data_IF_432238173032
#
_entry.id   IF_432238173032
#
_cell.length_a   1.000
_cell.length_b   1.000
_cell.length_c   1.000
_cell.angle_alpha   90.00
_cell.angle_beta   90.00
_cell.angle_gamma   90.00
#
_symmetry.space_group_name_H-M   'P 1'
#
loop_
_entity.id
_entity.type
_entity.pdbx_description
1 polymer ?
#
# COMPACT_ATOMS: atom_id res chain seq x y z
N UNK A 1 -16.18 14.52 -12.43
CA UNK A 1 -15.04 13.62 -12.90
C UNK A 1 -14.04 13.80 -11.98
N UNK A 2 -13.80 13.93 -11.18
CA UNK A 2 -12.56 14.23 -9.94
C UNK A 2 -11.95 13.25 -9.08
N UNK A 3 -12.86 12.76 -8.76
CA UNK A 3 -12.43 11.14 -7.51
C UNK A 3 -11.59 9.85 -7.92
N UNK A 4 -11.38 9.82 -9.18
CA UNK A 4 -10.42 9.10 -9.66
C UNK A 4 -8.71 9.31 -9.41
N UNK A 5 -8.62 10.96 -9.87
CA UNK A 5 -7.26 11.94 -9.61
C UNK A 5 -7.23 11.58 -7.84
N UNK A 6 -8.09 11.87 -6.85
CA UNK A 6 -8.10 11.85 -5.73
C UNK A 6 -7.59 10.82 -4.67
N UNK A 7 -7.97 9.38 -5.57
CA UNK A 7 -7.44 8.57 -4.56
C UNK A 7 -5.88 8.13 -5.31
N UNK A 8 -5.55 8.66 -6.07
CA UNK A 8 -3.75 8.63 -6.77
C UNK A 8 -3.24 9.58 -6.25
N UNK A 9 -3.64 10.78 -5.55
CA UNK A 9 -2.94 11.48 -4.92
C UNK A 9 -1.69 11.39 -3.62
N UNK A 10 -0.81 11.88 -3.74
CA UNK A 10 0.12 11.22 -2.78
C UNK A 10 -0.21 12.16 -1.06
N UNK A 11 0.12 11.06 -0.04
CA UNK A 11 0.06 11.12 1.01
C UNK A 11 1.42 10.88 1.64
N UNK A 12 1.64 11.74 2.23
CA UNK A 12 3.13 11.94 2.97
C UNK A 12 2.31 10.74 4.29
N UNK A 13 3.38 9.74 4.82
CA UNK A 13 3.66 8.83 5.83
C UNK A 13 5.01 9.24 6.76
N UNK A 14 4.61 9.33 8.00
CA UNK A 14 5.35 9.70 9.14
C UNK A 14 5.52 7.99 10.21
N UNK A 15 6.56 8.39 10.92
CA UNK A 15 6.57 7.40 11.93
C UNK A 15 6.19 7.89 13.37
N UNK A 16 5.98 6.84 14.08
CA UNK A 16 5.40 7.67 15.36
C UNK A 16 6.48 8.87 16.06
N UNK A 17 7.73 9.40 15.69
CA UNK A 17 8.45 10.37 16.04
C UNK A 17 8.33 11.58 14.83
N UNK A 18 6.68 11.56 14.18
CA UNK A 18 6.78 12.74 13.41
C UNK A 18 7.93 12.77 12.55
N UNK A 19 8.86 12.17 11.47
CA UNK A 19 9.98 11.91 10.72
C UNK A 19 9.35 11.29 9.41
N UNK A 20 9.26 11.76 8.43
CA UNK A 20 8.91 11.44 7.16
C UNK A 20 9.53 9.91 6.83
N UNK A 21 8.72 8.97 6.73
CA UNK A 21 9.46 7.85 5.81
C UNK A 21 9.37 7.96 4.49
N UNK A 22 8.19 7.92 3.94
CA UNK A 22 7.68 7.95 2.69
C UNK A 22 6.58 8.48 2.35
N UNK A 23 6.03 8.16 0.74
CA UNK A 23 4.52 8.70 -0.09
C UNK A 23 4.00 7.55 -0.54
N UNK A 24 2.61 7.54 -0.38
CA UNK A 24 2.06 6.27 -0.66
C UNK A 24 1.28 7.24 -1.00
N UNK A 25 0.18 6.48 -2.59
CA UNK A 25 -1.16 6.76 -2.18
C UNK A 25 -2.63 6.99 -1.57
N UNK A 26 -3.52 7.50 -1.87
CA UNK A 26 -4.64 7.48 -0.75
C UNK A 26 -5.39 6.76 -0.78
N UNK A 27 -5.64 5.93 -1.72
CA UNK A 27 -6.24 4.63 -1.78
C UNK A 27 -5.56 3.78 -0.18
N UNK A 28 -4.11 3.70 -0.24
CA UNK A 28 -3.00 3.08 0.52
C UNK A 28 -3.62 3.81 2.17
N UNK A 29 -3.36 5.31 1.79
CA UNK A 29 -3.80 5.47 3.44
C UNK A 29 -5.09 4.75 3.93
N UNK A 30 -5.85 5.46 3.12
CA UNK A 30 -7.23 4.86 3.74
C UNK A 30 -7.34 3.47 4.12
N UNK A 31 -6.41 2.52 3.28
CA UNK A 31 -6.21 1.45 4.07
C UNK A 31 -5.65 1.28 5.76
N UNK A 32 -4.44 2.45 5.82
CA UNK A 32 -4.59 2.09 7.01
C UNK A 32 -5.08 2.81 8.01
N UNK A 33 -5.79 3.75 7.98
CA UNK A 33 -6.67 5.14 8.69
C UNK A 33 -8.18 3.56 9.26
N UNK A 34 -9.09 3.34 8.39
CA UNK A 34 -9.26 2.12 8.21
C UNK A 34 -8.84 1.00 9.41
N UNK A 35 -7.60 0.31 9.12
CA UNK A 35 -7.42 -0.81 10.30
C UNK A 35 -6.99 -0.04 11.38
N UNK A 36 -7.15 1.17 11.66
CA UNK A 36 -6.76 1.52 12.75
C UNK A 36 -5.14 1.98 13.22
N UNK A 37 -4.30 1.54 12.28
CA UNK A 37 -3.10 1.56 11.85
C UNK A 37 -2.23 2.95 11.67
N UNK A 38 -2.67 3.92 11.36
CA UNK A 38 -2.73 5.13 11.17
C UNK A 38 -3.88 6.19 11.57
N UNK A 39 -2.76 7.72 11.72
CA UNK A 39 -3.92 8.89 11.89
C UNK A 39 -3.39 9.90 10.91
N UNK A 40 -4.68 10.75 10.82
CA UNK A 40 -4.44 12.03 10.08
C UNK A 40 -3.66 12.80 10.92
N UNK A 41 -2.47 13.57 10.30
CA UNK A 41 -2.22 14.87 10.87
C UNK A 41 -2.32 15.76 10.35
N UNK A 42 -2.60 17.21 11.18
CA UNK A 42 -3.05 18.59 10.58
C UNK A 42 -2.30 19.02 11.89
N UNK A 43 -1.80 20.38 11.23
CA UNK A 43 -1.01 21.25 11.64
C UNK A 43 -2.13 22.82 11.50
N UNK A 44 -2.72 22.63 12.82
CA UNK A 44 -3.30 24.32 12.71
C UNK A 44 -2.57 24.93 13.86
N UNK A 45 -2.70 26.43 14.05
CA UNK A 45 -1.92 27.38 14.61
C UNK A 45 -0.56 26.49 15.40
N UNK A 46 0.36 26.21 14.53
CA UNK A 46 1.89 25.54 15.22
C UNK A 46 1.28 24.24 16.23
N UNK A 47 0.16 23.96 16.15
CA UNK A 47 -0.34 22.83 17.10
C UNK A 47 -0.31 21.30 15.78
N UNK A 48 -0.10 19.96 16.37
CA UNK A 48 -0.45 19.01 15.56
C UNK A 48 -1.60 18.59 16.32
N UNK A 49 -2.63 18.26 15.32
CA UNK A 49 -4.09 17.79 16.18
C UNK A 49 -3.92 16.61 14.90
N UNK A 50 -4.51 14.90 15.42
CA UNK A 50 -4.17 13.96 15.17
C UNK A 50 -5.71 13.20 14.91
N UNK A 51 -5.95 12.84 13.96
CA UNK A 51 -7.02 12.22 13.70
C UNK A 51 -7.21 10.78 13.39
N UNK A 52 -8.04 9.85 14.12
CA UNK A 52 -8.88 8.41 13.52
C UNK A 52 -9.39 8.74 12.29
N UNK A 53 -9.73 7.47 11.74
CA UNK A 53 -10.79 7.31 10.81
C UNK A 53 -11.89 8.33 11.13
N UNK A 54 -12.51 8.21 11.94
CA UNK A 54 -14.02 8.43 12.35
C UNK A 54 -13.83 9.78 12.66
N UNK A 55 -13.16 10.33 13.52
CA UNK A 55 -13.01 11.50 13.63
C UNK A 55 -12.87 12.65 12.79
N UNK A 56 -12.14 11.31 12.06
CA UNK A 56 -11.26 12.63 10.38
C UNK A 56 -12.46 12.58 9.37
N UNK A 57 -13.70 11.63 9.47
CA UNK A 57 -15.29 11.74 8.36
C UNK A 57 -15.90 13.14 9.19
N UNK A 58 -15.73 12.49 10.60
CA UNK A 58 -16.76 13.81 11.01
C UNK A 58 -16.29 14.95 10.70
N UNK A 59 -14.93 15.29 11.20
CA UNK A 59 -14.51 16.59 10.42
C UNK A 59 -14.48 17.20 9.29
N UNK A 60 -14.44 16.19 7.81
CA UNK A 60 -15.03 16.22 6.50
C UNK A 60 -16.11 16.59 6.57
N UNK A 61 -17.06 16.48 7.56
CA UNK A 61 -18.82 16.68 7.34
C UNK A 61 -19.07 18.06 7.57
N UNK A 62 -18.14 18.56 8.68
CA UNK A 62 -18.24 20.00 9.13
C UNK A 62 -17.19 21.27 8.14
N UNK A 63 -17.70 20.89 7.29
CA UNK A 63 -17.43 21.12 5.95
C UNK A 63 -16.64 22.75 6.04
N UNK A 64 -17.92 23.55 6.81
CA UNK A 64 -17.93 25.26 6.57
C UNK A 64 -16.93 25.84 7.59
N UNK A 65 -16.15 24.58 8.91
CA UNK A 65 -15.50 25.51 9.72
C UNK A 65 -13.85 25.63 9.22
N UNK A 66 -13.60 24.93 8.46
CA UNK A 66 -12.13 25.02 8.20
C UNK A 66 -11.89 26.14 7.19
N UNK A 67 -10.83 26.93 7.57
CA UNK A 67 -10.00 27.91 6.78
C UNK A 67 -9.14 26.87 5.08
N UNK A 68 -9.83 26.56 4.31
CA UNK A 68 -9.44 25.86 2.89
C UNK A 68 -8.18 26.56 2.70
N UNK A 69 -6.98 26.42 3.26
CA UNK A 69 -6.00 26.78 2.54
C UNK A 69 -5.02 25.62 1.93
N UNK A 70 -5.28 25.74 0.40
CA UNK A 70 -4.66 24.96 -0.77
C UNK A 70 -5.44 24.12 -1.32
N UNK A 71 -4.88 22.86 -2.05
CA UNK A 71 -5.96 22.42 -3.57
C UNK A 71 -6.70 21.53 -2.32
N UNK A 72 -8.02 21.21 -2.04
CA UNK A 72 -8.42 20.22 -1.27
C UNK A 72 -9.11 19.29 -1.93
N UNK A 73 -8.19 18.31 -2.36
CA UNK A 73 -9.00 17.15 -3.01
C UNK A 73 -9.88 16.47 -2.13
N UNK A 74 -11.20 15.83 -3.00
CA UNK A 74 -12.19 15.75 -1.74
C UNK A 74 -12.27 13.73 -2.96
N UNK A 75 -12.57 12.72 -1.52
CA UNK A 75 -13.57 11.90 -2.31
C UNK A 75 -14.97 11.46 -1.91
N UNK A 76 -16.00 11.48 -2.52
CA UNK A 76 -17.12 11.19 -2.36
C UNK A 76 -17.52 9.59 -2.83
N UNK A 77 -18.15 9.32 -2.13
CA UNK A 77 -18.84 7.54 -1.26
C UNK A 77 -20.00 7.92 -2.03
N UNK A 78 -20.98 6.90 -2.20
CA UNK A 78 -23.02 7.16 -2.23
C UNK A 78 -23.20 8.22 -1.15
N UNK A 79 -22.52 7.87 0.11
CA UNK A 79 -23.62 8.80 1.07
C UNK A 79 -22.32 10.15 2.26
N UNK A 80 -21.41 9.64 1.65
CA UNK A 80 -20.25 10.77 2.67
C UNK A 80 -19.00 11.28 1.62
N UNK A 81 -18.87 12.43 1.85
CA UNK A 81 -17.53 12.89 1.09
C UNK A 81 -16.09 13.40 2.34
N UNK A 82 -14.94 12.95 2.02
CA UNK A 82 -14.03 12.51 2.56
C UNK A 82 -12.94 13.65 2.62
N UNK A 83 -12.28 14.70 3.21
CA UNK A 83 -11.01 15.17 2.68
C UNK A 83 -9.86 13.96 2.47
N UNK A 84 -9.14 14.27 1.44
CA UNK A 84 -8.09 13.47 1.15
C UNK A 84 -7.21 13.92 2.13
N UNK A 85 -6.84 12.86 3.25
CA UNK A 85 -5.43 13.05 4.22
C UNK A 85 -4.57 13.47 3.55
N UNK A 86 -3.83 14.57 3.46
CA UNK A 86 -2.40 14.93 3.40
C UNK A 86 -1.18 14.46 4.07
N UNK A 87 -1.18 13.78 4.89
CA UNK A 87 -0.19 13.25 5.85
C UNK A 87 -0.98 12.79 6.62
N UNK A 88 -0.69 11.48 6.95
CA UNK A 88 -0.62 9.97 8.13
C UNK A 88 0.38 9.74 8.89
N UNK A 89 0.48 9.55 9.96
CA UNK A 89 0.81 9.09 10.73
C UNK A 89 0.94 7.49 11.65
N UNK A 90 2.01 6.64 11.61
CA UNK A 90 1.61 5.45 11.89
C UNK A 90 1.92 5.13 13.29
N UNK A 91 0.66 4.42 13.90
CA UNK A 91 0.58 4.39 15.31
C UNK A 91 1.30 2.84 15.70
N UNK A 92 1.52 2.10 14.79
CA UNK A 92 2.28 0.76 15.11
C UNK A 92 2.70 0.37 13.99
N UNK A 93 4.66 0.05 14.36
CA UNK A 93 4.87 -0.56 13.06
C UNK A 93 4.16 -2.05 12.97
N UNK A 94 2.92 -2.55 12.40
CA UNK A 94 2.58 -3.64 12.30
C UNK A 94 3.14 -4.60 11.41
N UNK A 95 4.39 -4.64 11.77
CA UNK A 95 5.42 -5.80 10.43
C UNK A 95 5.50 -4.95 9.37
N UNK A 96 7.26 -5.46 9.11
CA UNK A 96 7.70 -5.38 8.00
C UNK A 96 6.92 -5.93 6.63
N UNK A 97 6.16 -4.61 5.66
CA UNK A 97 5.59 -5.07 4.59
C UNK A 97 5.59 -6.29 4.02
N UNK A 98 4.91 -7.39 4.14
CA UNK A 98 4.78 -8.73 4.03
C UNK A 98 5.55 -9.00 2.07
N UNK A 99 6.90 -9.14 2.19
CA UNK A 99 7.80 -8.84 1.19
C UNK A 99 6.77 -10.03 0.23
N UNK A 100 6.17 -9.58 -1.08
CA UNK A 100 5.40 -10.32 -1.45
C UNK A 100 7.01 -10.97 -2.49
N UNK A 101 7.30 -12.26 -2.19
CA UNK A 101 8.11 -12.59 -2.88
C UNK A 101 8.13 -13.04 -4.52
N UNK A 102 8.26 -12.01 -5.08
CA UNK A 102 8.42 -11.73 -6.81
C UNK A 102 8.69 -13.51 -7.01
N UNK A 103 7.58 -13.42 -8.24
CA UNK A 103 7.96 -14.41 -8.98
C UNK A 103 8.92 -14.58 -9.69
N UNK A 104 10.10 -14.72 -9.73
CA UNK A 104 11.61 -15.37 -10.65
C UNK A 104 12.18 -16.17 -10.30
N UNK A 105 13.43 -16.63 -11.40
CA UNK A 105 14.21 -16.92 -11.58
C UNK A 105 14.87 -18.04 -10.36
N UNK A 106 15.76 -16.88 -9.71
CA UNK A 106 16.31 -17.11 -8.10
C UNK A 106 15.57 -17.49 -6.95
N UNK A 107 14.09 -16.96 -7.16
CA UNK A 107 13.26 -16.67 -5.94
C UNK A 107 12.95 -18.51 -5.98
N UNK A 108 12.26 -19.14 -7.57
CA UNK A 108 11.98 -20.42 -7.92
C UNK A 108 13.31 -21.59 -7.48
N UNK A 109 14.00 -21.28 -7.96
CA UNK A 109 15.27 -22.13 -7.17
C UNK A 109 15.92 -22.12 -5.94
N UNK A 110 15.62 -20.91 -5.47
CA UNK A 110 15.55 -21.43 -3.84
C UNK A 110 14.51 -22.06 -3.56
N UNK A 111 13.24 -21.78 -3.81
CA UNK A 111 12.05 -22.39 -3.16
C UNK A 111 12.35 -24.11 -3.54
N UNK A 112 12.95 -24.51 -4.54
CA UNK A 112 13.33 -25.63 -5.03
C UNK A 112 14.61 -26.40 -4.44
N UNK A 113 15.28 -25.50 -3.44
CA UNK A 113 16.30 -25.88 -3.12
C UNK A 113 17.28 -26.24 -4.22
N UNK A 114 17.39 -25.51 -5.35
CA UNK A 114 18.12 -26.39 -6.34
C UNK A 114 18.23 -27.33 -6.71
N UNK A 115 17.22 -28.31 -6.63
CA UNK A 115 16.61 -29.58 -6.71
C UNK A 115 15.52 -29.55 -8.18
N UNK A 116 16.38 -30.20 -9.19
CA UNK A 116 15.77 -30.22 -10.86
C UNK A 116 14.42 -31.12 -10.36
N UNK A 117 12.74 -30.36 -10.45
CA UNK A 117 11.24 -30.75 -10.17
C UNK A 117 11.25 -32.30 -11.03
N UNK A 118 12.16 -32.49 -12.30
CA UNK A 118 11.74 -33.54 -12.89
C UNK A 118 12.47 -35.14 -12.46
N UNK A 119 13.50 -34.50 -11.94
CA UNK A 119 14.70 -35.77 -11.59
C UNK A 119 14.45 -36.00 -10.58
N UNK A 120 14.88 -34.62 -9.45
CA UNK A 120 14.77 -34.99 -7.64
C UNK A 120 16.20 -34.30 -7.58
N UNK A 121 17.10 -34.55 -8.29
CA UNK A 121 18.55 -34.09 -8.01
C UNK A 121 18.86 -32.88 -7.90
N UNK A 122 20.06 -32.45 -7.26
CA UNK A 122 20.35 -30.82 -7.01
C UNK A 122 21.56 -30.47 -7.64
N UNK A 123 21.41 -29.50 -8.46
CA UNK A 123 21.96 -28.51 -9.28
C UNK A 123 22.62 -27.60 -9.09
N UNK A 124 23.80 -27.26 -9.38
CA UNK A 124 24.31 -25.24 -9.75
C UNK A 124 23.26 -24.93 -10.51
N UNK A 125 22.84 -23.36 -9.77
CA UNK A 125 21.83 -22.64 -10.74
C UNK A 125 22.45 -22.50 -12.37
N UNK A 126 23.40 -22.65 -12.50
CA UNK A 126 23.86 -22.15 -13.77
C UNK A 126 23.67 -23.10 -14.87
N UNK A 127 22.91 -25.28 -14.34
CA UNK A 127 23.00 -25.81 -14.71
C UNK A 127 21.03 -26.10 -14.74
N UNK A 128 20.43 -25.37 -14.05
CA UNK A 128 19.01 -25.30 -13.78
C UNK A 128 18.18 -24.36 -15.11
N UNK A 129 17.40 -24.88 -15.77
CA UNK A 129 16.32 -24.23 -16.31
C UNK A 129 15.07 -23.55 -15.75
N UNK A 130 14.72 -22.84 -16.24
CA UNK A 130 13.16 -22.82 -15.76
C UNK A 130 12.41 -23.06 -16.71
N UNK A 131 11.21 -23.36 -16.74
CA UNK A 131 10.46 -23.95 -17.64
C UNK A 131 8.77 -23.82 -16.87
N UNK A 132 7.39 -24.01 -18.25
CA UNK A 132 6.20 -24.34 -17.67
C UNK A 132 5.77 -25.96 -17.89
N UNK A 133 5.24 -26.02 -17.19
CA UNK A 133 4.99 -27.35 -16.72
C UNK A 133 4.15 -27.62 -17.66
N UNK A 134 3.22 -26.60 -18.13
CA UNK A 134 1.77 -26.15 -18.78
C UNK A 134 2.20 -25.33 -19.75
N UNK A 135 2.98 -25.52 -21.32
CA UNK A 135 2.99 -24.47 -22.06
C UNK A 135 2.82 -23.41 -22.46
N UNK A 136 2.79 -22.00 -22.52
CA UNK A 136 2.04 -20.79 -22.60
C UNK A 136 0.95 -21.03 -23.93
N UNK A 137 1.78 -21.28 -25.09
CA UNK A 137 0.71 -22.02 -26.00
C UNK A 137 -0.33 -23.10 -25.55
N UNK A 138 -0.15 -23.24 -24.54
CA UNK A 138 -1.09 -24.13 -24.27
C UNK A 138 -2.25 -23.87 -23.34
N UNK A 139 -2.19 -22.47 -23.13
CA UNK A 139 -2.81 -21.53 -21.65
C UNK A 139 -1.97 -21.78 -20.54
N UNK A 140 -0.99 -22.06 -20.63
CA UNK A 140 0.00 -22.03 -19.20
C UNK A 140 0.27 -20.83 -18.71
N UNK A 141 -0.76 -20.16 -17.66
CA UNK A 141 -0.09 -19.27 -16.52
C UNK A 141 1.36 -19.11 -16.12
N UNK A 142 1.81 -18.14 -15.83
CA UNK A 142 3.19 -17.54 -14.70
C UNK A 142 2.69 -17.33 -13.73
N UNK A 143 2.60 -18.54 -13.09
CA UNK A 143 2.57 -18.69 -11.76
C UNK A 143 3.33 -19.50 -10.47
N UNK A 144 3.52 -19.32 -9.41
CA UNK A 144 4.70 -20.43 -8.98
C UNK A 144 4.37 -22.16 -9.23
N UNK A 145 3.03 -22.56 -9.51
CA UNK A 145 2.90 -23.83 -9.67
C UNK A 145 2.73 -24.18 -11.17
N UNK A 146 3.44 -23.25 -11.91
CA UNK A 146 3.21 -23.63 -13.47
C UNK A 146 4.59 -23.40 -13.99
#
# INVERSE_FOLDING_TARGET
MSGAVALDASVLVLNRFYVAIRVISVKRAFTLLWKSLAEVVCVEDDRYDSYDFDSWVQLSQLRDSWPLEGHDDWISTVSLQIRVPRVVRLLGYDRLPRQHIKLNRRNIFARDEHRCQYCGKRFPTSELSLDHVIPRSRGGDASWAN
#
